data_IF_241638445564
#
_entry.id   IF_241638445564
#
_cell.length_a   1.000
_cell.length_b   1.000
_cell.length_c   1.000
_cell.angle_alpha   90.00
_cell.angle_beta   90.00
_cell.angle_gamma   90.00
#
_symmetry.space_group_name_H-M   'P 1'
#
loop_
_entity.id
_entity.type
_entity.pdbx_description
1 polymer ?
#
# COMPACT_ATOMS: atom_id res chain seq x y z
N UNK A 1 -7.12 19.31 -13.67
CA UNK A 1 -7.73 18.00 -13.68
C UNK A 1 -9.01 18.24 -14.04
N UNK A 2 -9.97 17.85 -14.75
CA UNK A 2 -11.64 17.66 -15.12
C UNK A 2 -11.95 17.36 -14.43
N UNK A 3 -12.42 17.93 -13.07
CA UNK A 3 -13.58 17.18 -12.34
C UNK A 3 -14.90 16.99 -12.87
N UNK A 4 -15.30 17.16 -13.97
CA UNK A 4 -16.29 16.26 -14.81
C UNK A 4 -15.78 14.97 -14.34
N UNK A 5 -14.68 14.51 -14.59
CA UNK A 5 -14.41 12.90 -15.03
C UNK A 5 -14.60 12.02 -13.46
N UNK A 6 -14.80 13.33 -12.13
CA UNK A 6 -14.78 12.60 -10.91
C UNK A 6 -16.21 12.39 -10.77
N UNK A 7 -16.32 11.29 -9.93
CA UNK A 7 -17.66 10.88 -9.18
C UNK A 7 -18.21 12.00 -8.56
N UNK A 8 -19.60 12.29 -8.18
CA UNK A 8 -20.24 13.48 -8.21
C UNK A 8 -19.86 13.59 -6.29
N UNK A 9 -19.93 12.86 -6.17
CA UNK A 9 -19.68 12.44 -4.32
C UNK A 9 -18.43 12.48 -3.70
N UNK A 10 -17.30 11.95 -4.78
CA UNK A 10 -15.47 12.43 -4.49
C UNK A 10 -15.60 13.69 -5.02
N UNK A 11 -16.06 14.72 -5.80
CA UNK A 11 -15.81 15.69 -6.60
C UNK A 11 -16.37 17.51 -5.28
N UNK A 12 -17.83 16.73 -4.70
CA UNK A 12 -18.14 17.27 -3.92
C UNK A 12 -17.27 17.13 -2.22
N UNK A 13 -16.17 16.26 -1.79
CA UNK A 13 -15.62 16.25 -0.93
C UNK A 13 -14.15 16.92 -1.36
N UNK A 14 -13.61 16.60 -2.57
CA UNK A 14 -12.64 17.22 -3.32
C UNK A 14 -12.64 18.99 -2.97
N UNK A 15 -13.44 19.36 -3.35
CA UNK A 15 -13.72 20.94 -3.23
C UNK A 15 -13.69 21.40 -1.77
N UNK A 16 -14.10 20.57 -0.93
CA UNK A 16 -13.56 21.07 0.73
C UNK A 16 -12.18 20.94 0.89
N UNK A 17 -11.52 19.99 0.13
CA UNK A 17 -9.91 19.83 0.16
C UNK A 17 -8.70 21.10 -0.33
N UNK A 18 -8.08 21.55 1.25
CA UNK A 18 -7.23 23.03 0.85
C UNK A 18 -6.07 21.86 -0.40
N UNK A 19 -5.60 22.90 -1.19
CA UNK A 19 -4.58 23.07 -2.24
C UNK A 19 -3.10 23.17 -0.71
N UNK A 20 -2.21 22.08 -0.75
CA UNK A 20 -1.44 21.98 0.39
C UNK A 20 -0.05 21.65 -0.50
N UNK A 21 1.36 22.21 0.04
CA UNK A 21 2.85 21.81 -0.35
C UNK A 21 3.31 20.73 0.55
N UNK A 22 3.22 19.79 0.04
CA UNK A 22 3.23 18.30 0.91
C UNK A 22 4.98 18.44 1.12
N UNK A 23 5.81 19.16 0.66
CA UNK A 23 7.11 18.47 0.10
C UNK A 23 8.32 19.79 0.29
N UNK A 24 7.78 20.80 0.55
CA UNK A 24 8.05 22.59 1.21
C UNK A 24 8.83 22.10 2.53
N UNK A 25 8.40 21.27 3.41
CA UNK A 25 8.40 20.96 4.82
C UNK A 25 8.41 19.82 5.20
N UNK A 26 8.99 18.44 4.78
CA UNK A 26 8.93 17.15 5.06
C UNK A 26 8.18 17.16 6.80
N UNK A 27 9.03 17.79 7.64
CA UNK A 27 8.56 17.14 9.02
C UNK A 27 7.33 17.97 9.49
N UNK A 28 7.36 19.13 9.06
CA UNK A 28 6.38 19.81 9.30
C UNK A 28 5.12 19.58 8.98
N UNK A 29 4.94 18.52 7.23
CA UNK A 29 3.76 17.79 7.17
C UNK A 29 3.51 16.30 7.72
N UNK A 30 4.81 16.11 8.08
CA UNK A 30 4.54 14.58 8.99
C UNK A 30 3.87 14.69 10.23
N UNK A 31 4.48 16.00 10.83
CA UNK A 31 3.82 16.60 12.20
C UNK A 31 1.97 17.18 12.31
N UNK A 32 1.61 17.71 10.71
CA UNK A 32 0.73 18.13 11.21
C UNK A 32 -0.21 16.72 10.33
N UNK A 33 0.02 15.76 9.81
CA UNK A 33 -0.27 14.53 9.78
C UNK A 33 -0.92 14.16 11.00
N UNK A 34 0.13 13.74 11.96
CA UNK A 34 0.32 13.26 13.04
C UNK A 34 -1.15 13.77 14.39
N UNK A 35 -1.16 15.20 14.24
CA UNK A 35 -1.68 15.43 14.66
C UNK A 35 -3.21 15.77 14.25
N UNK A 36 -3.56 15.46 12.90
CA UNK A 36 -5.03 15.78 12.12
C UNK A 36 -5.30 13.96 12.69
N UNK A 37 -4.46 13.15 12.74
CA UNK A 37 -4.61 11.69 13.14
C UNK A 37 -5.38 11.76 14.94
N UNK A 38 -4.45 12.10 15.46
CA UNK A 38 -4.61 12.61 17.13
C UNK A 38 -6.29 12.47 17.15
N UNK A 39 -6.69 13.66 16.31
CA UNK A 39 -7.73 15.12 16.35
C UNK A 39 -9.19 13.86 16.00
N UNK A 40 -8.89 12.91 15.58
CA UNK A 40 -9.45 11.75 14.54
C UNK A 40 -9.58 10.41 14.97
N UNK A 41 -8.65 10.36 15.68
CA UNK A 41 -9.06 8.45 16.71
C UNK A 41 -9.92 8.52 17.74
N UNK A 42 -10.11 9.83 18.46
CA UNK A 42 -11.70 9.80 19.16
C UNK A 42 -12.46 9.80 18.42
N UNK A 43 -12.60 10.15 17.14
CA UNK A 43 -14.05 10.29 16.84
C UNK A 43 -14.31 9.01 15.83
N UNK A 44 -14.03 8.37 15.32
CA UNK A 44 -13.59 6.91 14.58
C UNK A 44 -14.71 6.02 15.36
N UNK A 45 -15.33 5.26 14.60
CA UNK A 45 -16.25 4.07 15.23
C UNK A 45 -15.26 3.27 16.09
N UNK A 46 -15.68 2.67 16.96
CA UNK A 46 -14.64 1.73 17.38
C UNK A 46 -15.05 0.25 16.96
N UNK A 47 -13.69 -0.26 16.46
CA UNK A 47 -13.86 -1.42 16.14
C UNK A 47 -13.46 -2.56 17.29
N UNK A 48 -14.44 -2.90 18.15
CA UNK A 48 -14.30 -3.50 19.13
C UNK A 48 -14.41 -5.26 18.96
N UNK A 49 -14.59 -5.57 17.46
CA UNK A 49 -14.18 -7.19 17.47
C UNK A 49 -12.76 -7.33 17.25
N UNK A 50 -11.67 -6.38 17.07
CA UNK A 50 -10.44 -6.77 16.75
C UNK A 50 -9.34 -6.25 17.92
N UNK A 51 -8.27 -6.95 18.32
CA UNK A 51 -7.04 -6.61 19.21
C UNK A 51 -5.92 -6.47 18.49
N UNK A 52 -5.40 -5.63 19.09
CA UNK A 52 -4.01 -4.95 18.92
C UNK A 52 -3.39 -5.41 19.92
N UNK A 53 -1.73 -5.39 19.18
CA UNK A 53 -0.76 -5.85 20.09
C UNK A 53 0.58 -5.20 19.37
N UNK A 54 1.60 -4.33 20.34
CA UNK A 54 2.63 -3.91 19.36
C UNK A 54 3.87 -4.56 19.58
N UNK A 55 4.94 -4.47 18.52
CA UNK A 55 5.91 -5.65 18.79
C UNK A 55 6.91 -4.95 18.40
N UNK A 56 8.08 -5.43 18.87
CA UNK A 56 9.37 -4.71 17.52
C UNK A 56 10.49 -5.53 17.60
N UNK A 57 10.51 -5.66 16.22
CA UNK A 57 11.84 -6.45 15.43
C UNK A 57 13.06 -6.14 15.95
N UNK A 58 14.00 -6.94 16.14
CA UNK A 58 15.71 -6.81 16.31
C UNK A 58 16.02 -6.69 15.22
N UNK A 59 17.24 -5.95 14.78
CA UNK A 59 17.64 -6.03 13.89
C UNK A 59 18.85 -6.12 14.14
N UNK A 60 20.29 -6.40 13.13
CA UNK A 60 21.57 -6.23 13.47
C UNK A 60 22.21 -5.02 12.93
N UNK A 61 22.19 -4.12 11.69
CA UNK A 61 22.19 -3.08 11.90
C UNK A 61 21.19 -1.81 11.42
N UNK A 62 20.47 -1.46 12.73
CA UNK A 62 19.88 -0.08 12.65
C UNK A 62 18.86 0.10 14.05
N UNK A 63 17.81 0.80 13.98
CA UNK A 63 16.59 0.51 14.69
C UNK A 63 15.91 -0.66 14.21
N UNK A 64 15.31 -1.15 15.95
CA UNK A 64 14.06 -2.03 15.60
C UNK A 64 13.19 -1.44 14.86
N UNK A 65 12.65 -2.62 14.28
CA UNK A 65 11.10 -2.03 13.25
C UNK A 65 10.02 -2.71 14.24
N UNK A 66 9.34 -1.24 14.45
CA UNK A 66 7.55 -1.17 15.01
C UNK A 66 7.00 -2.10 13.78
N UNK A 67 5.82 -2.90 14.72
CA UNK A 67 5.03 -3.66 13.92
C UNK A 67 3.74 -3.79 14.81
N UNK A 68 3.03 -3.44 14.32
CA UNK A 68 1.14 -4.07 14.97
C UNK A 68 0.55 -5.38 14.67
N UNK A 69 0.59 -5.90 15.41
CA UNK A 69 -0.59 -7.33 15.18
C UNK A 69 -2.17 -6.81 15.47
N UNK A 70 -2.81 -7.02 14.63
CA UNK A 70 -4.01 -7.03 14.60
C UNK A 70 -5.03 -8.70 14.59
N UNK A 71 -6.04 -8.66 15.42
CA UNK A 71 -6.14 -10.23 15.21
C UNK A 71 -7.75 -9.90 15.77
N UNK A 72 -8.90 -10.75 15.32
CA UNK A 72 -10.35 -11.08 15.46
C UNK A 72 -10.33 -11.56 17.18
N UNK A 73 -10.86 -11.08 18.13
CA UNK A 73 -11.29 -11.69 19.51
C UNK A 73 -11.56 -13.24 19.59
N UNK A 74 -12.59 -12.82 18.69
CA UNK A 74 -13.12 -14.37 18.37
C UNK A 74 -12.66 -15.31 17.28
N UNK A 75 -11.12 -15.57 17.72
CA UNK A 75 -10.83 -16.97 16.88
C UNK A 75 -10.97 -18.72 17.22
N UNK A 76 -11.41 -19.31 15.91
CA UNK A 76 -10.84 -20.83 16.71
C UNK A 76 -9.83 -20.94 15.46
N UNK A 77 -8.68 -21.83 16.01
CA UNK A 77 -7.37 -22.44 15.20
C UNK A 77 -6.47 -21.44 14.57
N UNK A 78 -5.98 -21.60 13.69
CA UNK A 78 -5.10 -20.79 13.15
C UNK A 78 -5.58 -20.06 11.92
N UNK A 79 -5.21 -18.46 11.82
CA UNK A 79 -5.83 -18.07 10.24
C UNK A 79 -4.84 -17.61 9.68
N UNK A 80 -5.32 -17.20 7.99
CA UNK A 80 -4.62 -16.49 7.29
C UNK A 80 -3.85 -15.33 8.33
N UNK A 81 -2.85 -15.10 7.41
CA UNK A 81 -1.21 -13.86 7.69
C UNK A 81 -1.32 -13.09 6.77
N UNK A 82 -1.80 -12.10 6.87
CA UNK A 82 -1.48 -10.71 6.13
C UNK A 82 -0.20 -9.45 6.76
N UNK A 83 0.48 -9.13 5.64
CA UNK A 83 1.68 -8.27 5.95
C UNK A 83 1.09 -6.93 5.36
N UNK A 84 1.01 -5.80 6.05
CA UNK A 84 0.21 -4.73 5.10
C UNK A 84 1.08 -3.52 5.61
N UNK A 85 1.35 -3.28 4.47
CA UNK A 85 2.36 -2.40 4.11
C UNK A 85 1.89 -0.90 4.07
N UNK A 86 1.51 0.42 4.91
CA UNK A 86 1.19 1.11 4.52
C UNK A 86 1.62 2.44 3.54
N UNK A 87 0.52 3.21 3.40
CA UNK A 87 0.98 4.20 1.89
C UNK A 87 1.73 5.41 2.54
N UNK A 88 1.88 6.36 1.79
CA UNK A 88 2.15 7.62 1.84
C UNK A 88 3.51 8.08 1.36
N UNK A 89 3.83 7.81 -0.06
CA UNK A 89 4.58 7.80 -1.11
C UNK A 89 6.01 8.14 -0.96
N UNK A 90 6.36 6.66 0.22
CA UNK A 90 7.24 6.39 0.65
C UNK A 90 7.94 7.60 2.06
N UNK A 91 7.54 8.78 1.65
CA UNK A 91 8.13 9.39 2.71
C UNK A 91 7.27 10.04 3.98
N UNK A 92 5.93 9.21 4.13
CA UNK A 92 4.85 9.65 4.91
C UNK A 92 4.29 8.50 5.10
N UNK A 93 3.43 8.70 6.26
CA UNK A 93 2.79 7.41 6.89
C UNK A 93 3.24 6.83 7.81
N UNK A 94 2.42 5.86 8.45
CA UNK A 94 2.68 4.94 9.64
C UNK A 94 1.76 4.25 10.12
N UNK A 95 2.04 2.94 11.01
CA UNK A 95 0.92 1.80 10.78
C UNK A 95 -0.47 3.01 11.72
N UNK A 96 0.02 3.79 12.68
CA UNK A 96 -1.25 4.03 13.35
C UNK A 96 -2.05 5.61 12.27
N UNK A 97 -1.42 5.79 11.03
CA UNK A 97 -2.25 6.12 10.11
C UNK A 97 -3.25 5.39 9.36
N UNK A 98 -2.99 3.68 9.52
CA UNK A 98 -3.61 3.07 8.88
C UNK A 98 -4.34 2.27 9.95
N UNK A 99 -4.47 2.65 10.91
CA UNK A 99 -4.61 1.72 12.49
C UNK A 99 -6.55 1.36 12.12
N UNK A 100 -7.07 2.46 11.65
CA UNK A 100 -8.65 2.44 11.32
C UNK A 100 -8.95 1.43 10.64
N UNK A 101 -8.41 1.25 9.59
CA UNK A 101 -8.95 0.40 8.08
C UNK A 101 -8.25 -0.52 8.15
N UNK A 102 -6.96 -0.71 8.99
CA UNK A 102 -6.61 -2.32 9.32
C UNK A 102 -7.41 -3.10 10.58
N UNK A 103 -8.33 -2.24 11.02
CA UNK A 103 -9.01 -3.06 11.91
C UNK A 103 -10.28 -3.05 11.16
N UNK A 104 -10.83 -2.32 10.38
CA UNK A 104 -11.82 -3.04 9.95
C UNK A 104 -11.66 -4.07 8.84
N UNK A 105 -10.61 -3.86 7.79
CA UNK A 105 -10.17 -5.02 7.20
C UNK A 105 -10.24 -6.40 8.32
N UNK A 106 -9.58 -6.54 9.31
CA UNK A 106 -9.46 -7.80 9.90
C UNK A 106 -10.76 -7.98 10.66
N UNK A 107 -11.84 -7.15 10.39
CA UNK A 107 -13.11 -7.36 11.12
C UNK A 107 -13.94 -8.52 9.89
N UNK A 108 -13.39 -7.47 8.76
CA UNK A 108 -14.35 -8.08 7.32
C UNK A 108 -14.17 -9.29 7.26
N UNK A 109 -12.75 -9.05 6.87
CA UNK A 109 -12.30 -10.77 6.26
C UNK A 109 -11.96 -11.39 7.48
N UNK A 110 -11.24 -11.79 8.80
CA UNK A 110 -11.40 -12.42 9.77
C UNK A 110 -9.72 -12.90 9.62
N UNK A 111 -9.08 -12.45 9.18
CA UNK A 111 -7.34 -12.93 9.02
C UNK A 111 -6.58 -11.99 10.24
N UNK A 112 -5.41 -12.43 10.64
CA UNK A 112 -4.55 -11.97 11.01
C UNK A 112 -3.05 -11.05 10.23
N UNK A 113 -3.20 -9.80 10.73
CA UNK A 113 -2.54 -9.03 10.05
C UNK A 113 -1.66 -8.24 11.02
N UNK A 114 -0.19 -8.18 10.00
CA UNK A 114 0.75 -7.58 11.10
C UNK A 114 0.90 -6.14 9.80
N UNK A 115 0.71 -5.08 10.82
CA UNK A 115 0.90 -3.72 9.51
C UNK A 115 2.78 -3.38 10.38
N UNK A 116 3.68 -2.84 9.45
CA UNK A 116 5.42 -2.76 9.49
C UNK A 116 5.19 -1.31 9.59
N UNK A 117 5.88 -0.61 10.28
CA UNK A 117 6.41 0.46 10.48
C UNK A 117 7.79 0.87 9.79
N UNK A 118 7.56 0.55 8.74
CA UNK A 118 8.83 0.91 8.03
C UNK A 118 9.39 2.19 7.66
N UNK A 119 10.58 2.31 7.80
CA UNK A 119 11.69 3.70 7.39
C UNK A 119 11.70 4.09 6.24
N UNK A 120 11.07 5.48 6.60
CA UNK A 120 10.83 6.47 5.30
C UNK A 120 11.77 6.72 4.37
N UNK A 121 11.82 7.53 3.79
CA UNK A 121 12.28 8.62 2.76
C UNK A 121 12.68 9.97 3.17
N UNK A 122 13.10 10.87 3.18
CA UNK A 122 14.93 10.30 2.09
C UNK A 122 15.71 9.96 3.22
N UNK A 123 15.35 10.07 4.85
CA UNK A 123 16.53 9.87 5.74
C UNK A 123 17.14 8.25 5.22
N UNK A 124 15.79 7.41 4.68
CA UNK A 124 16.15 5.93 4.66
C UNK A 124 16.05 5.24 3.34
N UNK A 125 16.60 5.64 2.16
CA UNK A 125 15.80 5.49 0.74
C UNK A 125 15.91 3.84 0.47
N UNK A 126 15.71 4.00 -0.48
CA UNK A 126 15.85 2.79 -0.96
C UNK A 126 17.33 2.08 -0.95
N UNK A 127 17.71 0.51 -0.20
CA UNK A 127 16.76 -0.68 -0.17
C UNK A 127 16.16 -0.53 1.49
N UNK A 128 16.26 0.41 2.33
CA UNK A 128 15.65 0.56 3.50
C UNK A 128 14.54 -0.06 4.00
N UNK A 129 13.23 0.90 3.11
CA UNK A 129 12.25 0.13 3.39
C UNK A 129 11.66 -0.84 3.19
N UNK A 130 12.60 -1.23 1.69
CA UNK A 130 11.94 -2.83 1.52
C UNK A 130 12.52 -3.76 2.39
N UNK A 131 14.00 -3.75 3.02
CA UNK A 131 14.24 -4.32 4.23
C UNK A 131 13.63 -4.16 5.20
N UNK A 132 12.96 -3.43 5.79
CA UNK A 132 11.99 -3.37 6.61
C UNK A 132 10.79 -4.17 6.81
N UNK A 133 10.69 -3.98 5.38
CA UNK A 133 9.06 -4.91 5.33
C UNK A 133 9.61 -6.67 4.83
N UNK A 134 10.56 -6.60 4.37
CA UNK A 134 10.95 -8.42 4.05
C UNK A 134 11.47 -9.03 5.53
N UNK A 135 12.09 -8.18 6.28
CA UNK A 135 12.16 -8.50 7.94
C UNK A 135 10.76 -8.78 8.47
N UNK A 136 10.02 -7.87 8.38
CA UNK A 136 8.56 -7.74 9.09
C UNK A 136 7.97 -9.54 8.55
N UNK A 137 7.97 -9.82 7.18
CA UNK A 137 7.77 -10.74 6.82
C UNK A 137 8.09 -11.80 7.27
N UNK A 138 9.84 -12.08 7.31
CA UNK A 138 10.25 -13.18 7.81
C UNK A 138 9.85 -13.12 9.68
N UNK A 139 9.75 -12.14 10.13
CA UNK A 139 8.99 -12.42 11.10
C UNK A 139 8.01 -13.00 11.51
N UNK A 140 6.76 -12.52 10.62
CA UNK A 140 5.68 -12.89 10.58
C UNK A 140 5.66 -14.47 10.37
N UNK A 141 6.70 -15.13 9.49
CA UNK A 141 6.69 -16.68 8.97
C UNK A 141 7.34 -17.29 10.33
N UNK A 142 8.14 -16.50 11.16
CA UNK A 142 8.99 -17.63 11.89
C UNK A 142 7.77 -17.19 13.17
N UNK A 143 7.23 -16.49 13.65
CA UNK A 143 6.62 -16.39 14.70
C UNK A 143 4.94 -17.18 14.12
N UNK A 144 4.23 -17.92 13.53
CA UNK A 144 2.92 -18.19 13.27
C UNK A 144 2.64 -18.85 14.16
N UNK A 145 3.42 -19.80 15.24
CA UNK A 145 2.63 -20.07 16.42
C UNK A 145 1.95 -19.51 17.40
N UNK A 146 3.21 -18.70 17.91
CA UNK A 146 2.53 -17.52 18.66
C UNK A 146 1.39 -16.65 18.41
N UNK A 147 1.87 -16.30 16.59
CA UNK A 147 0.62 -15.08 15.88
C UNK A 147 -0.76 -16.13 15.75
N UNK A 148 -1.01 -17.41 15.98
CA UNK A 148 -1.83 -17.67 15.45
C UNK A 148 -2.62 -17.79 14.22
N UNK A 149 -1.22 -17.87 13.52
CA UNK A 149 -1.01 -17.90 11.72
C UNK A 149 -1.04 -18.99 11.19
N UNK A 150 -1.61 -19.69 9.92
CA UNK A 150 -1.64 -20.43 9.38
C UNK A 150 -0.33 -20.53 8.30
N UNK A 151 1.16 -21.06 8.55
CA UNK A 151 2.26 -20.73 7.34
C UNK A 151 1.89 -20.70 6.36
N UNK A 152 0.50 -21.77 5.97
CA UNK A 152 0.48 -22.39 4.72
C UNK A 152 -0.34 -20.70 3.43
N UNK A 153 -0.99 -20.04 4.31
CA UNK A 153 -1.75 -19.03 4.42
C UNK A 153 -1.22 -17.60 4.14
N UNK A 154 0.19 -17.21 3.96
CA UNK A 154 0.83 -16.00 4.04
C UNK A 154 0.31 -14.89 2.54
N UNK A 155 0.21 -14.09 3.05
CA UNK A 155 -0.04 -13.39 1.85
C UNK A 155 0.62 -11.52 2.35
N UNK A 156 0.58 -10.96 1.47
CA UNK A 156 0.92 -9.53 1.75
C UNK A 156 0.28 -8.42 0.59
N UNK A 157 -0.08 -7.06 1.33
CA UNK A 157 -0.55 -6.33 0.94
C UNK A 157 -0.37 -4.60 1.50
N UNK A 158 -0.91 -4.06 0.50
CA UNK A 158 -0.55 -2.40 0.95
C UNK A 158 -1.30 -1.65 -0.31
N UNK A 159 -1.43 -0.04 0.00
CA UNK A 159 -2.04 0.50 -0.31
C UNK A 159 -0.93 1.77 -0.87
N UNK A 160 -0.68 2.38 -1.87
CA UNK A 160 0.00 3.61 -2.88
C UNK A 160 1.13 3.07 -3.48
N UNK A 161 2.52 4.06 -2.28
CA UNK A 161 3.76 3.32 -1.82
C UNK A 161 3.74 2.22 -1.45
N UNK A 162 2.64 1.55 -0.31
CA UNK A 162 3.01 0.61 0.27
C UNK A 162 2.50 -0.74 -0.54
N UNK A 163 1.43 -0.66 -1.63
CA UNK A 163 1.40 -1.01 -2.90
C UNK A 163 2.59 -1.93 -3.87
N UNK A 164 3.43 -0.37 -3.81
CA UNK A 164 4.41 -0.39 -4.22
C UNK A 164 5.76 -1.15 -3.41
N UNK A 165 5.87 -1.21 -2.22
CA UNK A 165 6.69 -1.80 -1.61
C UNK A 165 6.28 -3.29 -2.00
N UNK A 166 5.07 -4.15 -1.57
CA UNK A 166 4.50 -5.12 -1.61
C UNK A 166 4.56 -6.08 -2.94
N UNK A 167 4.40 -5.13 -3.70
CA UNK A 167 4.59 -5.69 -5.51
C UNK A 167 5.65 -6.01 -5.89
N UNK A 168 6.96 -4.77 -5.49
CA UNK A 168 8.27 -5.50 -5.30
C UNK A 168 9.20 -6.10 -4.11
N UNK A 169 8.52 -6.56 -2.96
CA UNK A 169 8.35 -7.45 -1.70
C UNK A 169 8.14 -9.29 -2.28
N UNK A 170 6.67 -8.64 -3.00
CA UNK A 170 6.46 -10.08 -4.08
C UNK A 170 7.64 -10.64 -4.67
N UNK A 171 8.16 -9.81 -5.62
CA UNK A 171 9.40 -10.33 -6.08
C UNK A 171 10.45 -10.53 -5.70
N UNK A 172 10.86 -9.88 -4.49
CA UNK A 172 11.92 -10.50 -3.70
C UNK A 172 11.95 -11.55 -3.26
N UNK A 173 10.79 -12.04 -2.72
CA UNK A 173 10.44 -13.07 -1.91
C UNK A 173 10.31 -14.27 -2.40
N UNK A 174 10.16 -14.58 -4.25
CA UNK A 174 10.32 -15.24 -5.15
C UNK A 174 11.42 -15.81 -5.29
N UNK A 175 12.33 -14.64 -5.32
CA UNK A 175 14.04 -14.78 -5.85
C UNK A 175 14.62 -15.09 -4.69
N UNK A 176 14.48 -15.22 -3.33
CA UNK A 176 15.35 -14.77 -2.63
C UNK A 176 14.90 -15.12 -1.27
N UNK A 177 13.85 -15.90 -0.83
CA UNK A 177 13.55 -16.89 0.20
C UNK A 177 12.77 -18.11 -0.04
N UNK A 178 12.43 -18.65 0.69
CA UNK A 178 11.52 -20.12 0.35
C UNK A 178 10.34 -19.86 0.80
N UNK A 179 9.69 -18.69 1.51
CA UNK A 179 8.06 -18.25 2.33
C UNK A 179 7.15 -18.36 0.53
N UNK A 180 6.48 -18.85 0.85
CA UNK A 180 5.53 -19.18 -0.11
C UNK A 180 4.29 -17.96 0.41
N UNK A 181 3.69 -16.99 -0.42
CA UNK A 181 2.81 -16.04 -0.75
C UNK A 181 1.47 -16.88 -1.52
N UNK A 182 0.52 -16.88 -1.31
CA UNK A 182 -0.94 -17.11 -1.69
C UNK A 182 -1.66 -15.84 -2.39
N UNK A 183 -1.26 -14.59 -2.03
CA UNK A 183 -1.78 -13.65 -2.73
C UNK A 183 -1.06 -12.39 -2.51
N UNK A 184 -1.72 -11.78 -3.21
CA UNK A 184 -0.84 -10.04 -3.32
C UNK A 184 -2.25 -8.89 -3.34
N UNK A 185 -2.16 -8.24 -2.54
CA UNK A 185 -3.47 -7.04 -2.47
C UNK A 185 -2.87 -5.95 -2.84
N UNK A 186 -2.76 -5.32 -3.88
CA UNK A 186 -1.98 -4.27 -4.20
C UNK A 186 -3.53 -3.15 -4.76
N UNK A 187 -3.51 -1.80 -3.48
CA UNK A 187 -4.41 -0.93 -3.99
C UNK A 187 -3.76 0.52 -4.28
N UNK A 188 -3.78 0.92 -5.42
CA UNK A 188 -4.14 1.87 -6.23
C UNK A 188 -2.00 1.93 -6.18
N UNK A 189 -0.88 0.97 -6.30
CA UNK A 189 0.25 0.53 -6.20
C UNK A 189 1.13 1.91 -6.76
N UNK A 190 1.96 2.12 -6.10
CA UNK A 190 2.79 3.48 -6.78
C UNK A 190 4.30 2.24 -7.23
N UNK A 191 4.20 1.79 -8.47
CA UNK A 191 5.67 0.74 -8.93
C UNK A 191 5.93 1.25 -10.33
N UNK A 192 6.02 2.30 -10.46
CA UNK A 192 6.55 2.80 -11.60
C UNK A 192 7.30 4.42 -11.15
N UNK A 193 8.81 4.12 -11.27
CA UNK A 193 9.67 5.29 -11.46
C UNK A 193 9.68 6.38 -12.25
N UNK A 194 9.51 5.65 -13.28
CA UNK A 194 9.60 7.02 -14.58
C UNK A 194 8.61 7.47 -14.60
N UNK A 195 7.05 7.45 -14.26
CA UNK A 195 6.31 8.75 -14.61
C UNK A 195 6.60 9.09 -15.87
N UNK A 196 6.12 8.26 -16.86
CA UNK A 196 5.76 8.45 -18.13
C UNK A 196 4.58 8.00 -18.94
N UNK A 197 3.48 7.48 -18.23
CA UNK A 197 2.33 7.17 -18.43
C UNK A 197 1.54 8.01 -19.00
N UNK A 198 0.15 8.48 -19.53
CA UNK A 198 -0.42 9.36 -19.91
C UNK A 198 -1.31 9.87 -18.39
N UNK A 199 -1.74 8.61 -17.63
CA UNK A 199 -2.32 9.41 -16.43
C UNK A 199 -1.41 10.41 -15.57
N UNK A 200 -0.17 9.82 -15.46
CA UNK A 200 0.88 10.24 -14.46
C UNK A 200 1.23 11.88 -15.06
N UNK A 201 0.77 12.23 -16.42
CA UNK A 201 0.81 13.78 -16.64
C UNK A 201 -0.09 14.57 -16.75
N UNK A 202 -1.55 13.69 -17.04
CA UNK A 202 -2.86 14.38 -16.99
C UNK A 202 -3.46 14.43 -15.00
N UNK A 203 -2.40 14.07 -14.05
CA UNK A 203 -3.49 14.28 -12.82
C UNK A 203 -2.23 15.51 -11.92
N UNK A 204 -2.65 16.36 -12.15
CA UNK A 204 -1.72 17.65 -11.68
C UNK A 204 -2.64 18.14 -10.55
N UNK A 205 -3.81 18.21 -10.52
CA UNK A 205 -4.39 18.67 -9.26
C UNK A 205 -3.35 18.80 -7.71
N UNK A 206 -3.35 19.38 -6.97
CA UNK A 206 -2.59 19.31 -5.66
C UNK A 206 -3.22 19.10 -4.54
N UNK A 207 -4.48 18.67 -4.64
CA UNK A 207 -5.29 18.58 -3.51
C UNK A 207 -5.42 16.75 -3.21
N UNK A 208 -4.64 16.26 -4.38
CA UNK A 208 -4.92 14.96 -4.14
C UNK A 208 -3.05 14.60 -4.77
N UNK A 209 -2.62 13.07 -4.63
CA UNK A 209 -1.26 12.84 -4.89
C UNK A 209 -1.71 12.51 -6.68
N UNK A 210 -0.79 13.26 -6.96
CA UNK A 210 -0.31 14.21 -8.39
C UNK A 210 0.99 13.94 -9.10
N UNK A 211 1.01 13.89 -10.13
CA UNK A 211 2.59 13.74 -11.05
C UNK A 211 3.70 14.43 -10.10
N UNK A 212 3.45 15.78 -9.52
CA UNK A 212 4.60 16.68 -9.10
C UNK A 212 5.49 15.60 -7.67
N UNK A 213 3.38 15.36 -7.05
CA UNK A 213 4.02 14.33 -5.58
C UNK A 213 5.02 13.17 -6.02
N UNK A 214 4.76 12.63 -7.23
CA UNK A 214 4.68 11.66 -8.07
C UNK A 214 6.32 11.75 -7.74
N UNK A 215 6.56 12.50 -8.80
CA UNK A 215 7.99 13.25 -9.05
C UNK A 215 9.26 12.68 -8.23
N UNK A 216 8.99 13.69 -6.92
CA UNK A 216 9.56 13.95 -5.86
C UNK A 216 9.13 12.89 -5.06
N UNK A 217 8.60 11.83 -4.46
CA UNK A 217 8.68 10.65 -4.38
C UNK A 217 9.44 9.40 -4.51
N UNK A 218 9.81 9.59 -5.70
CA UNK A 218 10.53 8.48 -6.41
C UNK A 218 11.47 9.14 -6.37
N UNK A 219 12.30 10.20 -6.75
CA UNK A 219 13.65 11.01 -6.30
C UNK A 219 14.40 10.92 -4.90
N UNK A 220 13.23 10.75 -3.74
CA UNK A 220 13.64 10.72 -2.41
C UNK A 220 13.92 9.26 -2.08
N UNK A 221 12.47 8.00 -2.35
CA UNK A 221 13.08 7.10 -2.09
C UNK A 221 13.84 6.10 -3.01
N UNK A 222 14.47 6.67 -4.26
CA UNK A 222 15.44 6.48 -4.87
C UNK A 222 17.08 7.03 -4.87
N UNK A 223 16.75 7.86 -3.82
CA UNK A 223 18.20 8.78 -3.39
C UNK A 223 18.85 9.60 -4.65
N UNK A 224 18.35 10.44 -5.25
CA UNK A 224 17.90 10.80 -6.26
C UNK A 224 18.36 12.29 -6.55
N UNK A 225 19.24 13.02 -6.88
CA UNK A 225 19.59 14.67 -6.79
C UNK A 225 18.63 15.06 -7.64
N UNK A 226 17.78 14.65 -8.67
CA UNK A 226 16.95 15.03 -9.53
C UNK A 226 15.59 14.00 -9.60
N UNK A 227 14.62 14.72 -10.33
CA UNK A 227 13.28 13.89 -11.06
C UNK A 227 13.90 13.69 -11.90
N UNK A 228 13.27 11.92 -11.76
CA UNK A 228 13.35 11.58 -13.78
C UNK A 228 12.85 11.98 -14.44
N UNK A 229 12.02 13.28 -14.68
CA UNK A 229 11.77 13.88 -15.38
C UNK A 229 12.93 14.85 -16.40
N UNK A 230 13.82 15.34 -15.62
CA UNK A 230 14.96 15.77 -15.75
C UNK A 230 16.22 15.25 -16.05
N UNK A 231 16.44 14.13 -15.04
CA UNK A 231 16.98 12.62 -15.54
C UNK A 231 16.49 11.69 -15.36
N UNK A 232 16.54 10.82 -16.42
CA UNK A 232 16.10 9.82 -16.91
C UNK A 232 16.84 8.31 -15.87
N UNK A 233 16.80 8.18 -14.74
CA UNK A 233 17.05 6.58 -13.84
C UNK A 233 17.22 5.50 -14.98
N UNK A 234 18.63 5.35 -14.66
CA UNK A 234 18.76 4.32 -15.47
C UNK A 234 19.11 3.01 -13.91
N UNK A 235 18.87 1.77 -14.70
CA UNK A 235 19.72 0.70 -13.47
C UNK A 235 18.50 0.81 -12.10
N UNK A 236 17.36 1.02 -12.24
CA UNK A 236 16.75 0.90 -10.94
C UNK A 236 16.25 -0.66 -10.98
N UNK A 237 16.25 -0.83 -9.59
CA UNK A 237 16.20 -2.40 -9.02
C UNK A 237 14.48 -2.86 -9.12
N UNK A 238 14.10 -3.72 -9.68
CA UNK A 238 13.11 -4.08 -10.45
C UNK A 238 12.15 -4.33 -8.18
N UNK A 239 13.16 -4.42 -7.76
CA UNK A 239 12.43 -4.67 -5.62
C UNK A 239 11.89 -3.28 -5.77
N UNK A 240 12.81 -1.74 -5.94
CA UNK A 240 11.97 -0.53 -5.96
C UNK A 240 11.01 -0.37 -6.40
N UNK A 241 10.77 -0.56 -8.05
CA UNK A 241 10.25 -0.53 -8.82
C UNK A 241 9.33 -1.61 -9.93
N UNK A 242 8.56 -1.93 -9.32
CA UNK A 242 8.12 -3.87 -9.91
C UNK A 242 7.85 -3.19 -11.30
N UNK A 243 7.81 -2.61 -12.18
CA UNK A 243 7.26 -1.95 -13.55
C UNK A 243 8.56 -2.67 -14.29
N UNK A 244 9.67 -2.88 -13.51
CA UNK A 244 11.01 -2.85 -14.30
C UNK A 244 11.32 -4.36 -14.07
N UNK A 245 10.80 -4.89 -13.20
CA UNK A 245 10.66 -6.40 -13.88
C UNK A 245 10.79 -7.27 -15.00
N UNK A 246 11.32 -8.09 -15.39
CA UNK A 246 11.35 -8.52 -16.76
C UNK A 246 10.41 -9.88 -16.55
N UNK A 247 10.78 -10.67 -16.08
CA UNK A 247 10.10 -11.74 -15.16
C UNK A 247 9.20 -11.34 -14.34
N UNK A 248 7.66 -11.84 -14.51
CA UNK A 248 6.52 -11.54 -13.56
C UNK A 248 6.34 -13.43 -13.06
N UNK A 249 6.44 -14.36 -13.72
CA UNK A 249 6.45 -15.47 -13.62
C UNK A 249 6.42 -16.18 -12.37
N UNK A 250 5.81 -17.34 -11.42
CA UNK A 250 5.55 -17.58 -10.65
C UNK A 250 5.27 -16.43 -9.13
N UNK A 251 4.90 -15.67 -9.37
CA UNK A 251 4.36 -14.78 -8.60
C UNK A 251 3.15 -15.38 -7.68
N UNK A 252 2.35 -14.65 -6.87
CA UNK A 252 1.18 -15.12 -6.46
C UNK A 252 -0.34 -14.61 -7.00
N UNK A 253 -1.27 -14.91 -6.97
CA UNK A 253 -2.24 -14.04 -7.54
C UNK A 253 -2.50 -12.87 -6.98
N UNK A 254 -2.89 -11.55 -7.39
CA UNK A 254 -2.90 -10.47 -7.30
C UNK A 254 -4.92 -10.03 -7.68
N UNK A 255 -4.92 -8.89 -6.54
CA UNK A 255 -5.89 -8.28 -7.10
C UNK A 255 -5.27 -6.84 -6.54
N UNK A 256 -5.55 -5.86 -7.64
CA UNK A 256 -5.02 -4.17 -7.98
C UNK A 256 -6.12 -4.09 -8.07
N UNK A 257 -6.52 -2.69 -7.36
CA UNK A 257 -7.24 -1.81 -7.28
C UNK A 257 -6.90 -0.01 -7.87
N UNK A 258 -7.59 0.46 -8.51
CA UNK A 258 -7.15 1.68 -8.64
C UNK A 258 -8.74 2.93 -9.27
N UNK A 259 -8.49 4.38 -8.94
CA UNK A 259 -9.37 5.12 -9.93
C UNK A 259 -9.15 5.45 -11.06
N UNK A 260 -9.83 5.69 -11.82
CA UNK A 260 -9.88 6.12 -13.08
C UNK A 260 -9.37 7.07 -13.40
N UNK A 261 -9.28 7.72 -12.34
CA UNK A 261 -8.62 9.36 -12.24
C UNK A 261 -7.34 9.53 -11.58
N UNK A 262 -6.81 8.19 -11.59
CA UNK A 262 -5.82 8.33 -10.23
C UNK A 262 -4.31 8.40 -11.55
N UNK A 263 -3.66 8.96 -11.07
CA UNK A 263 -1.94 8.98 -11.63
C UNK A 263 -1.08 7.86 -11.94
N UNK A 264 -2.08 6.69 -11.45
CA UNK A 264 -1.29 5.28 -11.35
C UNK A 264 -2.07 4.29 -12.34
N UNK A 265 -3.51 4.94 -12.97
CA UNK A 265 -4.48 4.02 -13.66
C UNK A 265 -3.73 3.62 -14.81
N UNK A 266 -2.89 3.90 -15.30
CA UNK A 266 -1.95 3.32 -16.41
C UNK A 266 -0.87 2.28 -16.20
N UNK A 267 -0.28 2.43 -15.43
CA UNK A 267 1.08 1.75 -14.50
C UNK A 267 0.82 0.20 -13.99
N UNK A 268 -1.03 0.79 -13.30
CA UNK A 268 -1.75 -0.47 -12.93
C UNK A 268 -2.26 -1.05 -13.77
N UNK A 269 -2.70 -0.64 -14.97
CA UNK A 269 -3.00 -1.79 -15.92
C UNK A 269 -1.99 -2.40 -17.02
N UNK A 270 -1.47 -1.74 -17.17
CA UNK A 270 0.02 -2.35 -17.99
C UNK A 270 0.83 -3.62 -16.74
N UNK A 271 0.72 -3.10 -15.69
CA UNK A 271 1.22 -4.12 -14.59
C UNK A 271 0.56 -5.26 -14.86
N UNK A 272 -0.61 -5.02 -14.55
CA UNK A 272 -1.81 -6.09 -14.39
C UNK A 272 -1.56 -7.20 -16.01
N UNK A 273 -1.45 -6.43 -16.80
CA UNK A 273 -2.03 -6.88 -17.87
C UNK A 273 -0.21 -7.77 -18.10
N UNK A 274 1.04 -7.63 -18.00
CA UNK A 274 2.13 -8.54 -17.76
C UNK A 274 2.16 -9.45 -16.66
N UNK A 275 1.41 -9.27 -15.47
CA UNK A 275 1.39 -10.58 -14.69
C UNK A 275 0.42 -11.74 -15.36
N UNK A 276 -0.82 -11.17 -16.05
CA UNK A 276 -1.39 -12.05 -16.88
C UNK A 276 -0.71 -13.03 -17.91
N UNK A 277 0.41 -11.78 -18.52
CA UNK A 277 0.62 -12.58 -19.55
C UNK A 277 1.87 -13.64 -19.05
N UNK A 278 2.28 -13.37 -17.99
CA UNK A 278 3.21 -14.81 -17.12
C UNK A 278 2.62 -15.79 -16.87
N UNK A 279 1.38 -15.72 -16.70
CA UNK A 279 0.26 -17.07 -16.09
C UNK A 279 0.54 -16.66 -14.70
N UNK A 280 0.34 -15.41 -14.18
CA UNK A 280 -0.56 -15.43 -12.67
C UNK A 280 -1.77 -14.81 -12.54
N UNK A 281 -2.60 -15.18 -12.15
CA UNK A 281 -3.66 -15.34 -12.00
C UNK A 281 -4.22 -13.03 -11.33
N UNK A 282 -4.85 -12.23 -12.10
CA UNK A 282 -5.05 -10.94 -11.60
C UNK A 282 -6.52 -10.55 -11.52
N UNK A 283 -7.60 -10.26 -10.48
CA UNK A 283 -8.41 -9.39 -10.67
C UNK A 283 -8.06 -7.45 -11.04
N UNK A 284 -7.99 -7.16 -11.73
CA UNK A 284 -7.54 -5.76 -11.70
C UNK A 284 -9.32 -5.11 -11.61
N UNK A 285 -9.40 -4.11 -10.74
CA UNK A 285 -10.50 -3.49 -10.81
C UNK A 285 -9.90 -1.78 -10.95
N UNK A 286 -10.90 -0.83 -11.28
CA UNK A 286 -10.69 0.24 -12.44
C UNK A 286 -12.20 1.10 -11.56
N UNK A 287 -12.37 1.57 -10.58
CA UNK A 287 -13.27 2.71 -10.24
C UNK A 287 -13.23 4.27 -10.66
N UNK A 288 -14.19 3.97 -11.59
CA UNK A 288 -14.83 4.88 -12.46
C UNK A 288 -15.33 6.37 -11.54
N UNK A 289 -14.15 7.64 -11.97
CA UNK A 289 -14.44 8.38 -11.17
C UNK A 289 -13.62 8.89 -9.84
N UNK A 290 -12.99 7.92 -9.30
CA UNK A 290 -12.21 7.48 -8.59
C UNK A 290 -11.01 7.94 -8.37
N UNK A 291 -10.10 9.08 -7.58
CA UNK A 291 -8.97 9.62 -7.50
C UNK A 291 -8.07 8.70 -6.85
N UNK A 292 -6.87 9.26 -6.53
CA UNK A 292 -5.94 8.47 -5.67
C UNK A 292 -6.08 8.50 -4.01
N UNK A 293 -6.46 7.49 -3.86
CA UNK A 293 -7.00 7.12 -2.25
C UNK A 293 -8.27 7.49 -1.89
N UNK A 294 -9.17 7.30 -2.63
CA UNK A 294 -10.44 8.05 -2.59
C UNK A 294 -11.25 7.47 -1.52
N UNK A 295 -10.92 6.30 -1.08
CA UNK A 295 -11.72 5.38 0.13
C UNK A 295 -11.21 5.62 1.36
N UNK A 296 -10.37 6.72 1.38
CA UNK A 296 -9.44 7.33 2.44
C UNK A 296 -10.46 8.71 2.52
N UNK A 297 -10.26 9.29 2.00
CA UNK A 297 -10.67 10.76 1.47
C UNK A 297 -11.88 10.59 1.35
N UNK A 298 -12.74 9.93 1.03
CA UNK A 298 -14.38 10.11 1.22
C UNK A 298 -14.48 8.84 1.36
N UNK A 299 -14.62 8.36 2.80
CA UNK A 299 -14.90 7.23 3.11
C UNK A 299 -16.43 6.38 3.30
N UNK A 300 -17.29 8.03 3.03
CA UNK A 300 -18.70 7.78 3.21
C UNK A 300 -19.58 7.70 1.71
N UNK A 301 -18.88 8.21 0.93
CA UNK A 301 -19.24 8.08 -0.74
C UNK A 301 -19.27 6.54 -1.01
N UNK A 302 -20.06 6.37 -1.83
CA UNK A 302 -20.67 5.17 -2.23
C UNK A 302 -19.82 4.40 -3.01
N UNK A 303 -19.18 4.68 -4.17
CA UNK A 303 -18.22 4.65 -5.06
C UNK A 303 -16.98 3.78 -3.67
N UNK A 304 -16.63 4.64 -2.45
CA UNK A 304 -15.44 3.95 -1.12
C UNK A 304 -16.21 3.04 -0.67
N UNK A 305 -17.64 2.86 -0.22
CA UNK A 305 -17.83 1.63 -0.10
C UNK A 305 -17.79 0.38 -0.45
N UNK A 306 -18.15 0.45 -1.62
CA UNK A 306 -18.63 -0.68 -3.18
C UNK A 306 -17.01 -0.87 -3.23
N UNK A 307 -15.98 -0.53 -3.72
CA UNK A 307 -14.36 -0.54 -3.77
C UNK A 307 -13.75 -1.44 -2.06
N UNK A 308 -14.54 -1.14 -0.95
CA UNK A 308 -13.83 -1.76 0.72
C UNK A 308 -14.16 -3.10 0.24
N UNK A 309 -15.98 -3.06 -0.05
CA UNK A 309 -16.21 -4.50 -0.09
C UNK A 309 -16.15 -5.44 -0.89
N UNK A 310 -15.76 -5.09 -2.30
CA UNK A 310 -14.29 -5.17 -3.45
C UNK A 310 -12.84 -6.34 -3.00
N UNK A 311 -12.58 -5.13 -2.20
CA UNK A 311 -11.36 -5.17 -1.42
C UNK A 311 -11.09 -6.55 -0.42
N UNK A 312 -12.18 -6.40 0.30
CA UNK A 312 -12.27 -7.49 1.41
C UNK A 312 -13.24 -8.82 0.89
N UNK A 313 -13.52 -8.83 -0.11
CA UNK A 313 -14.21 -10.04 -0.93
C UNK A 313 -13.02 -10.56 -1.71
N UNK A 314 -12.37 -9.77 -2.14
CA UNK A 314 -10.92 -10.44 -3.08
C UNK A 314 -10.37 -11.09 -1.82
N UNK A 315 -9.56 -10.21 -0.81
CA UNK A 315 -9.01 -11.20 -0.02
C UNK A 315 -9.37 -12.24 0.67
N UNK A 316 -10.82 -12.26 1.27
CA UNK A 316 -11.52 -13.64 2.12
C UNK A 316 -11.42 -14.26 0.87
N UNK A 317 -11.43 -14.50 -0.14
CA UNK A 317 -11.43 -15.38 -1.37
C UNK A 317 -10.47 -15.92 -1.43
N UNK A 318 -9.20 -15.69 -1.40
CA UNK A 318 -8.22 -15.79 -1.69
C UNK A 318 -7.70 -16.44 -0.05
N UNK A 319 -7.98 -15.79 0.58
CA UNK A 319 -7.33 -16.45 2.03
C UNK A 319 -8.09 -18.01 2.65
N UNK A 320 -10.11 -17.63 1.83
CA UNK A 320 -10.26 -18.96 2.48
C UNK A 320 -11.01 -19.77 1.49
N UNK A 321 -10.43 -19.87 0.44
CA UNK A 321 -10.54 -21.05 -1.24
C UNK A 321 -10.46 -22.42 -0.46
N UNK A 322 -10.96 -23.48 -0.46
CA UNK A 322 -10.74 -24.47 -0.33
C UNK A 322 -10.36 -25.25 -1.44
#
# INVERSE_FOLDING_TARGET
>A
MDTTLLDEELASVLESFPVSDLWSDLDATRARAAEMRAKLTGKLPKVESVETEDHSITRSDGPNIPVRVYRPKIKSGQLPGLLWIHGGGYCFGSVEGDDYVVRQLVDAVGCVVVSVDYRLAPEYPFPAPMQDCLDALKWLANNTEMLLVDPDRLSIGGISAGGGLAAGLALMVRDKTDIRLIFQLLLCPMIDDRCVTSSSYLITDKRIWNRHSNLIGWKHYLNKEETCEKQPYESISQYAAATRATDLTGLPPAYIAVGSVDAFVDEDREYAARLQQSGVAVQLEVFDGGFHGFEFIAPKARISQDARELHYQALRNALFAC
#
